data_IF_454105829493
#
_entry.id   IF_454105829493
#
_cell.length_a   1.000
_cell.length_b   1.000
_cell.length_c   1.000
_cell.angle_alpha   90.00
_cell.angle_beta   90.00
_cell.angle_gamma   90.00
#
_symmetry.space_group_name_H-M   'P 1'
#
loop_
_entity.id
_entity.type
_entity.pdbx_description
1 polymer ?
#
# COMPACT_ATOMS: atom_id res chain seq x y z
N UNK A 1 9.33 -27.91 -10.53
CA UNK A 1 8.77 -27.20 -11.05
C UNK A 1 8.90 -26.11 -9.91
N UNK A 2 9.64 -25.35 -10.18
CA UNK A 2 9.69 -24.47 -8.20
C UNK A 2 8.55 -22.98 -8.32
N UNK A 3 7.80 -23.45 -7.61
CA UNK A 3 6.19 -22.39 -7.02
C UNK A 3 7.40 -21.09 -7.51
N UNK A 4 6.86 -20.40 -8.29
CA UNK A 4 7.19 -19.02 -7.98
C UNK A 4 6.41 -18.54 -6.82
N UNK A 5 7.29 -17.66 -5.85
CA UNK A 5 7.02 -16.64 -4.82
C UNK A 5 5.65 -15.87 -5.65
N UNK A 6 4.37 -16.08 -5.28
CA UNK A 6 3.53 -14.86 -5.83
C UNK A 6 4.04 -13.78 -5.18
N UNK A 7 4.16 -13.21 -6.59
CA UNK A 7 4.36 -11.74 -6.15
C UNK A 7 3.14 -11.16 -6.56
N UNK A 8 3.12 -9.48 -6.02
CA UNK A 8 1.79 -9.05 -6.21
C UNK A 8 1.29 -8.86 -7.93
N UNK A 9 0.08 -8.88 -7.60
CA UNK A 9 -0.89 -9.00 -8.91
C UNK A 9 -0.39 -7.41 -10.11
N UNK A 10 -0.07 -8.37 -11.12
CA UNK A 10 0.74 -7.67 -12.37
C UNK A 10 -0.12 -5.83 -13.11
N UNK A 11 -1.26 -5.48 -11.87
CA UNK A 11 -1.19 -3.95 -12.03
C UNK A 11 -1.45 -3.53 -10.72
N UNK A 12 -0.62 -4.05 -9.40
CA UNK A 12 -0.28 -3.57 -8.35
C UNK A 12 1.06 -2.75 -8.53
N UNK A 13 0.87 -1.27 -8.40
CA UNK A 13 2.31 -0.31 -8.08
C UNK A 13 3.10 -0.24 -7.80
N UNK A 14 2.80 -1.10 -6.49
CA UNK A 14 4.32 -1.70 -5.32
C UNK A 14 5.05 -3.14 -5.33
N UNK A 15 5.03 -3.24 -7.13
CA UNK A 15 5.82 -4.72 -7.34
C UNK A 15 7.63 -4.39 -7.04
N UNK A 16 7.85 -2.97 -7.29
CA UNK A 16 9.28 -2.49 -7.33
C UNK A 16 9.88 -2.15 -5.71
N UNK A 17 11.07 -1.77 -5.43
CA UNK A 17 11.02 -0.85 -4.76
C UNK A 17 11.18 0.44 -4.97
N UNK A 18 10.88 1.03 -3.90
CA UNK A 18 10.90 2.43 -3.63
C UNK A 18 11.48 3.63 -3.61
N UNK A 19 11.35 4.26 -4.45
CA UNK A 19 12.22 5.72 -4.59
C UNK A 19 11.74 6.43 -3.49
N UNK A 20 12.76 6.02 -2.19
CA UNK A 20 11.99 6.58 -0.89
C UNK A 20 12.95 8.18 -0.75
N UNK A 21 14.00 8.80 -1.75
CA UNK A 21 14.02 10.36 -1.76
C UNK A 21 12.96 10.83 -1.95
N UNK A 22 11.91 10.64 -2.93
CA UNK A 22 10.48 11.11 -3.83
C UNK A 22 9.15 11.01 -2.81
N UNK A 23 9.30 9.67 -2.01
CA UNK A 23 8.87 9.42 -0.80
C UNK A 23 8.76 10.70 -0.28
N UNK A 24 10.41 10.78 0.30
CA UNK A 24 10.45 12.13 1.32
C UNK A 24 10.35 13.21 0.77
N UNK A 25 9.69 13.55 -0.15
CA UNK A 25 9.32 14.73 -0.29
C UNK A 25 8.28 14.95 -0.62
N UNK A 26 7.00 14.46 -0.79
CA UNK A 26 6.20 14.16 -0.50
C UNK A 26 5.76 13.78 0.86
N UNK A 27 6.31 13.32 1.99
CA UNK A 27 6.15 13.20 2.87
C UNK A 27 7.37 13.34 3.98
N UNK A 28 7.66 14.86 4.24
CA UNK A 28 9.49 15.01 5.22
C UNK A 28 9.68 14.00 6.33
N UNK A 29 8.29 13.88 6.95
CA UNK A 29 8.25 12.61 8.40
C UNK A 29 9.24 11.14 7.87
N UNK A 30 8.62 11.17 6.97
CA UNK A 30 9.45 9.35 6.29
C UNK A 30 11.00 9.98 6.49
N UNK A 31 11.76 10.77 6.31
CA UNK A 31 13.08 10.88 6.41
C UNK A 31 13.51 10.60 7.80
N UNK A 32 12.82 10.88 8.89
CA UNK A 32 13.15 10.50 10.23
C UNK A 32 13.66 9.19 10.31
N UNK A 33 13.04 8.32 9.82
CA UNK A 33 12.95 6.90 9.60
C UNK A 33 13.68 6.04 8.70
N UNK A 34 14.51 6.51 8.00
CA UNK A 34 15.38 6.12 7.38
C UNK A 34 16.55 5.38 7.85
N UNK A 35 16.36 4.23 7.39
CA UNK A 35 18.21 3.25 8.43
C UNK A 35 18.81 2.54 6.67
N UNK A 36 20.12 2.26 6.95
CA UNK A 36 21.11 2.16 6.44
C UNK A 36 20.87 0.86 6.32
N UNK A 37 20.88 -0.41 5.43
CA UNK A 37 21.08 -1.28 5.56
C UNK A 37 22.12 -1.77 5.15
N UNK A 38 23.32 -3.16 6.03
CA UNK A 38 24.35 -4.00 6.14
C UNK A 38 24.96 -3.57 4.47
N UNK A 39 24.47 -3.53 3.50
CA UNK A 39 24.64 -3.43 2.12
C UNK A 39 24.90 -1.66 1.74
N UNK A 40 24.59 -0.74 2.72
CA UNK A 40 24.59 0.45 2.50
C UNK A 40 23.91 1.34 1.60
N UNK A 41 22.68 0.15 1.47
CA UNK A 41 21.08 1.13 0.92
C UNK A 41 20.29 1.64 2.00
N UNK A 42 19.60 2.79 1.37
CA UNK A 42 18.47 3.33 2.60
C UNK A 42 17.33 2.33 2.70
N UNK A 43 16.93 2.15 3.40
CA UNK A 43 15.55 1.48 3.75
C UNK A 43 15.06 2.02 4.90
N UNK A 44 13.44 1.28 5.28
CA UNK A 44 13.00 1.56 6.75
C UNK A 44 13.21 0.46 7.62
N UNK A 45 13.16 0.59 8.93
CA UNK A 45 12.88 -0.79 10.03
C UNK A 45 11.63 -0.90 10.12
N UNK A 46 11.35 -1.97 9.73
CA UNK A 46 9.93 -2.88 9.29
C UNK A 46 9.23 -3.16 10.33
N UNK A 47 10.64 -3.49 11.43
CA UNK A 47 10.10 -3.77 13.24
C UNK A 47 9.35 -2.49 14.07
N UNK A 48 9.95 -1.42 13.30
CA UNK A 48 9.09 -0.05 14.03
C UNK A 48 7.65 0.37 13.57
N UNK A 49 6.80 0.17 14.30
CA UNK A 49 5.50 0.87 13.87
C UNK A 49 5.38 2.24 13.56
N UNK A 50 6.25 2.77 13.98
CA UNK A 50 5.95 4.56 13.55
C UNK A 50 6.66 4.61 12.42
N UNK A 51 7.91 3.37 12.04
CA UNK A 51 8.75 4.01 10.75
C UNK A 51 7.53 3.31 10.01
N UNK A 52 7.22 2.22 9.85
CA UNK A 52 6.07 1.44 8.79
C UNK A 52 4.98 2.77 8.55
N UNK A 53 4.69 3.28 9.96
CA UNK A 53 3.30 3.96 9.62
C UNK A 53 3.48 5.18 8.76
N UNK A 54 4.76 5.95 9.10
CA UNK A 54 5.31 6.94 8.54
C UNK A 54 5.50 6.58 6.87
N UNK A 55 6.06 5.00 6.30
CA UNK A 55 6.12 4.66 5.00
C UNK A 55 4.88 4.47 4.31
N UNK A 56 3.90 3.93 5.09
CA UNK A 56 2.53 3.74 4.25
C UNK A 56 2.01 5.01 4.46
N UNK A 57 2.09 6.13 4.75
CA UNK A 57 1.67 7.42 4.84
C UNK A 57 2.09 8.06 3.88
N UNK A 58 3.25 8.04 3.36
CA UNK A 58 3.97 8.24 2.12
C UNK A 58 3.72 7.86 1.18
N UNK A 59 3.81 6.35 1.01
CA UNK A 59 2.86 5.53 0.06
C UNK A 59 1.60 6.16 -0.74
N UNK A 60 0.92 6.47 0.47
CA UNK A 60 -0.44 7.21 0.34
C UNK A 60 -0.97 8.35 -0.61
N UNK A 61 -0.06 8.87 0.23
CA UNK A 61 0.22 9.98 -0.78
C UNK A 61 0.81 10.29 -1.89
N UNK A 62 1.66 9.79 -2.06
CA UNK A 62 2.82 9.92 -3.27
C UNK A 62 1.94 9.27 -4.46
N UNK A 63 0.89 7.99 -4.12
CA UNK A 63 0.60 7.30 -5.37
C UNK A 63 -0.87 7.21 -5.42
N UNK A 64 -1.35 7.60 -4.58
CA UNK A 64 -3.15 7.69 -3.91
C UNK A 64 -3.66 8.76 -3.95
N UNK A 65 -2.73 9.91 -3.99
CA UNK A 65 -3.46 11.63 -3.15
C UNK A 65 -4.14 10.99 -2.32
N UNK A 66 -3.63 10.23 -1.07
CA UNK A 66 -4.58 10.38 0.13
C UNK A 66 -3.87 10.79 1.31
N UNK A 67 -3.77 12.15 1.15
CA UNK A 67 -2.46 13.36 2.25
C UNK A 67 -2.97 12.98 3.55
N UNK A 68 -4.23 13.27 4.24
CA UNK A 68 -4.98 13.21 5.60
C UNK A 68 -5.20 12.04 6.11
N UNK A 69 -3.95 10.73 6.33
CA UNK A 69 -4.58 9.96 6.56
C UNK A 69 -3.69 9.39 7.89
N UNK A 70 -4.58 9.14 9.22
CA UNK A 70 -3.64 8.41 10.44
C UNK A 70 -4.09 7.45 10.82
N UNK A 71 -3.16 6.94 11.97
CA UNK A 71 -4.07 5.63 12.84
C UNK A 71 -3.40 6.08 14.24
N UNK A 72 -5.10 5.77 15.00
CA UNK A 72 -4.40 6.01 16.63
C UNK A 72 -3.45 4.92 16.98
N UNK A 73 -3.05 5.52 18.35
CA UNK A 73 -1.60 4.62 18.94
C UNK A 73 -2.76 3.17 19.38
N UNK A 74 -2.35 2.03 19.12
CA UNK A 74 -2.27 0.70 19.48
C UNK A 74 -2.99 0.18 18.42
N UNK A 75 -3.34 0.81 17.18
CA UNK A 75 -4.04 0.03 16.28
C UNK A 75 -3.01 -0.54 14.87
N UNK A 76 -3.40 -2.33 14.69
CA UNK A 76 -2.36 -2.38 13.57
C UNK A 76 -2.48 -1.48 12.28
N UNK A 77 -1.09 -1.63 11.81
CA UNK A 77 -0.84 -0.70 10.26
C UNK A 77 -1.03 -1.76 9.44
N UNK A 78 -1.93 -2.14 8.55
CA UNK A 78 -1.51 -2.83 7.68
C UNK A 78 -1.02 -2.58 6.36
N UNK A 79 0.16 -3.62 5.68
CA UNK A 79 1.02 -2.96 4.71
C UNK A 79 0.26 -2.11 3.43
N UNK A 80 -0.07 -1.08 2.69
CA UNK A 80 -0.63 -0.41 2.04
C UNK A 80 -0.28 -1.67 0.20
N UNK A 81 0.94 -1.98 0.40
CA UNK A 81 0.75 -2.91 -0.82
C UNK A 81 -0.01 -4.28 -1.05
N UNK A 82 -0.80 -4.70 0.03
CA UNK A 82 -0.87 -5.62 0.16
C UNK A 82 -2.56 -5.84 0.27
N UNK A 83 -2.83 -4.41 0.52
CA UNK A 83 -4.22 -3.89 0.50
C UNK A 83 -5.06 -3.52 -0.92
N UNK A 84 -3.89 -2.87 -1.67
CA UNK A 84 -3.96 -2.81 -3.29
C UNK A 84 -3.68 -4.08 -3.98
N UNK A 85 -3.34 -5.20 -3.50
CA UNK A 85 -3.10 -6.36 -4.20
C UNK A 85 -4.27 -6.84 -4.13
N UNK A 86 -5.08 -7.25 -2.96
CA UNK A 86 -6.42 -7.92 -2.85
C UNK A 86 -7.41 -7.04 -3.55
N UNK A 87 -7.47 -5.50 -4.23
CA UNK A 87 -8.28 -4.95 -4.68
C UNK A 87 -8.27 -5.04 -6.20
N UNK A 88 -7.06 -5.30 -6.65
CA UNK A 88 -6.81 -6.07 -7.86
C UNK A 88 -7.41 -7.70 -8.07
N UNK A 89 -7.13 -8.27 -7.46
CA UNK A 89 -7.75 -9.47 -7.30
C UNK A 89 -9.17 -9.59 -7.10
N UNK A 90 -10.08 -8.81 -6.52
CA UNK A 90 -11.60 -8.53 -6.39
C UNK A 90 -11.77 -7.78 -8.12
N UNK A 91 -11.39 -7.24 -8.67
CA UNK A 91 -11.47 -6.87 -9.79
C UNK A 91 -11.42 -7.59 -10.52
N UNK A 92 -10.23 -8.55 -11.13
CA UNK A 92 -10.73 -9.69 -11.63
C UNK A 92 -11.46 -10.59 -11.47
N UNK A 93 -12.00 -10.96 -10.43
CA UNK A 93 -12.81 -11.94 -9.65
C UNK A 93 -14.27 -11.39 -10.19
N UNK A 94 -14.72 -10.33 -10.47
CA UNK A 94 -15.88 -9.52 -10.68
C UNK A 94 -15.87 -9.94 -12.43
N UNK A 95 -14.32 -9.01 -12.82
CA UNK A 95 -14.89 -9.69 -14.59
C UNK A 95 -14.91 -10.63 -14.67
N UNK A 96 -14.54 -11.98 -14.18
CA UNK A 96 -14.75 -13.37 -14.14
C UNK A 96 -16.58 -13.47 -14.41
N UNK A 97 -17.24 -12.97 -13.57
CA UNK A 97 -18.51 -13.16 -13.27
C UNK A 97 -19.33 -11.99 -14.46
N UNK A 98 -18.58 -11.07 -14.64
CA UNK A 98 -19.41 -10.03 -15.62
C UNK A 98 -18.50 -9.54 -16.99
N UNK A 99 -17.60 -10.81 -17.20
CA UNK A 99 -17.05 -11.05 -18.95
C UNK A 99 -16.22 -9.61 -19.13
N UNK A 100 -16.10 -8.76 -17.88
CA UNK A 100 -15.03 -7.70 -18.23
C UNK A 100 -15.10 -6.91 -17.02
N UNK A 101 -14.00 -6.47 -16.65
CA UNK A 101 -13.53 -5.85 -15.60
C UNK A 101 -14.38 -4.50 -15.18
N UNK A 102 -15.29 -4.44 -14.00
CA UNK A 102 -15.96 -3.30 -13.69
C UNK A 102 -15.45 -1.71 -13.33
N UNK A 103 -16.38 -0.65 -14.25
CA UNK A 103 -15.38 0.48 -14.34
C UNK A 103 -16.02 0.70 -12.72
N UNK A 104 -17.22 0.47 -12.24
CA UNK A 104 -17.12 1.16 -10.59
C UNK A 104 -17.98 -0.03 -9.91
N UNK A 105 -17.82 -0.60 -9.07
CA UNK A 105 -18.39 -1.19 -8.08
C UNK A 105 -18.59 -1.24 -6.37
N UNK A 106 -19.62 -1.77 -5.73
CA UNK A 106 -19.86 -1.34 -4.19
C UNK A 106 -18.95 -2.23 -3.55
N UNK A 107 -18.54 -2.69 -2.61
CA UNK A 107 -17.77 -3.59 -1.92
C UNK A 107 -18.06 -3.45 -0.25
N UNK A 108 -18.74 -4.30 -0.01
CA UNK A 108 -18.84 -4.57 1.19
C UNK A 108 -17.75 -5.29 2.34
N UNK A 109 -16.59 -4.32 2.93
CA UNK A 109 -15.47 -5.05 3.56
C UNK A 109 -15.80 -5.04 4.85
N UNK A 110 -16.07 -6.54 5.42
CA UNK A 110 -15.93 -6.61 6.88
C UNK A 110 -14.91 -7.14 7.47
N UNK A 111 -14.83 -6.38 8.89
CA UNK A 111 -13.53 -6.41 9.59
C UNK A 111 -12.28 -5.28 9.48
N UNK A 112 -12.91 -4.41 8.63
CA UNK A 112 -12.08 -3.76 8.24
C UNK A 112 -10.94 -2.30 9.07
N UNK A 113 -11.38 -2.99 10.41
CA UNK A 113 -11.18 -2.03 11.78
C UNK A 113 -11.25 -0.73 12.05
N UNK A 114 -10.03 0.00 12.83
CA UNK A 114 -10.85 1.65 12.39
C UNK A 114 -10.00 2.70 10.93
N UNK A 115 -9.91 1.66 10.20
CA UNK A 115 -9.10 2.14 8.98
C UNK A 115 -9.70 2.56 7.84
N UNK A 116 -10.11 3.61 7.11
CA UNK A 116 -11.05 3.47 6.13
C UNK A 116 -9.69 3.65 4.96
N UNK A 117 -9.35 2.89 3.83
CA UNK A 117 -8.73 2.74 2.80
C UNK A 117 -9.51 3.26 1.56
N UNK A 118 -10.46 2.42 1.68
CA UNK A 118 -11.52 1.93 0.02
C UNK A 118 -12.05 3.39 -0.52
N UNK A 119 -11.89 4.59 0.18
CA UNK A 119 -12.74 5.45 -0.66
C UNK A 119 -11.91 6.14 -2.09
N UNK A 120 -10.48 6.08 -1.70
CA UNK A 120 -9.38 6.93 -2.77
C UNK A 120 -8.89 5.87 -3.90
N UNK A 121 -9.34 4.76 -3.88
CA UNK A 121 -8.72 4.25 -5.19
C UNK A 121 -9.73 4.55 -6.76
N UNK A 122 -9.87 5.49 -7.01
CA UNK A 122 -9.92 6.35 -8.13
C UNK A 122 -9.03 5.66 -9.63
N UNK A 123 -9.08 4.77 -10.06
CA UNK A 123 -8.41 4.68 -11.30
C UNK A 123 -7.98 6.16 -12.17
N UNK A 124 -7.09 6.13 -12.21
CA UNK A 124 -5.90 7.00 -12.80
C UNK A 124 -5.56 5.83 -14.06
#
# INVERSE_FOLDING_TARGET
>A
MSAQKPGLHPRNRHQHRYDLAALCQTTPELTSFLIRTPAGEQSVDFANPQAVKALNKALLAHFYAVTHWDIPPGFLCPPVPGRADYIHHLADLLGETTGSIPAQATILDVGVGRQLYLSAYRRT
#
